data_IF_257235244888
#
_entry.id   IF_257235244888
#
_cell.length_a   1.000
_cell.length_b   1.000
_cell.length_c   1.000
_cell.angle_alpha   90.00
_cell.angle_beta   90.00
_cell.angle_gamma   90.00
#
_symmetry.space_group_name_H-M   'P 1'
#
loop_
_entity.id
_entity.type
_entity.pdbx_description
1 polymer ?
#
# COMPACT_ATOMS: atom_id res chain seq x y z
N UNK A 1 -14.65 15.55 -7.28
CA UNK A 1 -13.52 14.25 -5.93
C UNK A 1 -12.95 13.61 -6.96
N UNK A 2 -12.58 13.36 -8.08
CA UNK A 2 -11.88 12.82 -9.10
C UNK A 2 -10.62 13.39 -8.85
N UNK A 3 -10.55 14.70 -8.98
CA UNK A 3 -9.32 15.57 -9.46
C UNK A 3 -8.64 15.50 -7.57
N UNK A 4 -9.35 15.08 -6.80
CA UNK A 4 -8.59 15.06 -5.60
C UNK A 4 -8.24 13.96 -5.10
N UNK A 5 -9.30 12.86 -5.71
CA UNK A 5 -8.46 11.44 -5.80
C UNK A 5 -7.26 11.12 -6.18
N UNK A 6 -6.96 11.92 -7.54
CA UNK A 6 -5.97 12.30 -8.30
C UNK A 6 -4.54 12.89 -8.03
N UNK A 7 -5.24 13.50 -7.16
CA UNK A 7 -4.03 14.46 -6.76
C UNK A 7 -3.52 13.73 -5.73
N UNK A 8 -4.17 13.39 -4.71
CA UNK A 8 -3.93 12.17 -3.62
C UNK A 8 -3.02 11.00 -3.67
N UNK A 9 -3.08 10.30 -5.01
CA UNK A 9 -3.00 9.12 -5.60
C UNK A 9 -1.46 9.75 -5.91
N UNK A 10 -1.53 10.72 -6.52
CA UNK A 10 0.29 11.13 -7.12
C UNK A 10 1.38 11.52 -5.37
N UNK A 11 0.55 12.02 -4.21
CA UNK A 11 1.31 11.70 -2.82
C UNK A 11 1.99 10.31 -2.62
N UNK A 12 1.07 9.37 -3.10
CA UNK A 12 1.09 8.39 -2.46
C UNK A 12 3.11 7.58 -2.60
N UNK A 13 3.47 6.14 -2.15
CA UNK A 13 3.93 5.65 -2.56
C UNK A 13 4.40 5.16 -4.13
N UNK A 14 5.49 5.13 -4.49
CA UNK A 14 5.19 5.13 -6.22
C UNK A 14 4.99 3.56 -6.54
N UNK A 15 5.38 2.86 -5.43
CA UNK A 15 5.15 1.49 -5.80
C UNK A 15 4.10 1.03 -5.37
N UNK A 16 2.66 1.84 -4.76
CA UNK A 16 1.48 1.87 -4.46
C UNK A 16 0.63 2.55 -5.22
N UNK A 17 1.50 3.47 -6.28
CA UNK A 17 0.35 4.34 -6.93
C UNK A 17 -0.49 3.70 -8.04
N UNK A 18 0.21 2.58 -8.58
CA UNK A 18 -0.39 2.25 -9.95
C UNK A 18 -1.34 0.81 -9.34
N UNK A 19 -1.48 0.49 -8.38
CA UNK A 19 -1.84 -1.03 -8.21
C UNK A 19 -3.12 -0.19 -7.41
N UNK A 20 -2.72 0.26 -6.74
CA UNK A 20 -4.21 0.67 -5.70
C UNK A 20 -5.49 1.57 -5.93
N UNK A 21 -6.04 1.44 -5.39
CA UNK A 21 -7.53 2.26 -5.66
C UNK A 21 -7.62 3.17 -4.17
N UNK A 22 -7.74 4.38 -4.19
CA UNK A 22 -8.31 5.08 -3.18
C UNK A 22 -9.65 5.30 -2.84
N UNK A 23 -10.18 4.32 -1.59
CA UNK A 23 -11.45 3.86 -0.92
C UNK A 23 -12.16 4.55 -0.27
N UNK A 24 -11.21 4.98 0.80
CA UNK A 24 -11.59 6.33 1.96
C UNK A 24 -10.62 7.08 2.45
N UNK A 25 -10.71 8.19 2.45
CA UNK A 25 -9.46 9.09 3.34
C UNK A 25 -10.32 10.05 5.08
N UNK A 26 -9.78 9.53 5.68
CA UNK A 26 -10.70 10.45 6.81
C UNK A 26 -9.75 11.08 7.67
N UNK A 27 -9.97 12.20 7.94
CA UNK A 27 -9.01 12.88 9.27
C UNK A 27 -9.56 13.03 10.62
N UNK A 28 -9.13 12.79 11.71
CA UNK A 28 -9.06 12.77 12.73
C UNK A 28 -8.13 13.36 13.56
N UNK A 29 -8.71 14.45 14.11
CA UNK A 29 -7.26 15.22 15.07
C UNK A 29 -6.20 15.50 14.16
N UNK A 30 -5.29 15.39 14.48
CA UNK A 30 -4.06 15.45 13.15
C UNK A 30 -3.21 14.12 12.66
N UNK A 31 -4.63 13.57 12.56
CA UNK A 31 -4.36 12.30 11.89
C UNK A 31 -5.03 12.04 10.04
N UNK A 32 -4.72 11.73 9.36
CA UNK A 32 -5.23 11.74 8.47
C UNK A 32 -4.77 10.12 8.11
N UNK A 33 -6.39 9.54 7.63
CA UNK A 33 -5.93 7.78 7.29
C UNK A 33 -6.41 7.62 5.58
N UNK A 34 -5.66 6.93 4.95
CA UNK A 34 -5.67 6.78 3.41
C UNK A 34 -6.35 5.23 3.25
N UNK A 35 -7.47 4.50 3.16
CA UNK A 35 -7.42 3.25 2.61
C UNK A 35 -7.38 3.11 1.86
N UNK A 36 -6.64 1.94 1.04
CA UNK A 36 -5.84 1.21 -0.09
C UNK A 36 -6.44 0.20 -0.55
N UNK A 37 -7.29 0.00 -1.67
CA UNK A 37 -7.80 -1.60 -1.90
C UNK A 37 -6.81 -1.83 -3.07
N UNK A 38 -6.33 -3.03 -3.29
CA UNK A 38 -5.37 -3.72 -4.32
C UNK A 38 -6.18 -3.58 -5.55
N UNK A 39 -6.04 -3.39 -7.24
CA UNK A 39 -6.33 -4.07 -8.18
C UNK A 39 -6.56 -5.38 -8.12
N UNK A 40 -7.83 -5.41 -9.03
CA UNK A 40 -7.56 -7.39 -9.66
C UNK A 40 -6.55 -7.43 -10.34
N UNK A 41 -5.24 -7.57 -10.20
CA UNK A 41 -3.97 -7.68 -11.13
C UNK A 41 -2.73 -8.27 -10.64
N UNK A 42 -3.04 -9.67 -11.11
CA UNK A 42 -1.44 -10.51 -10.53
C UNK A 42 0.00 -9.70 -10.93
N UNK A 43 1.28 -9.58 -10.21
CA UNK A 43 1.50 -9.02 -11.12
C UNK A 43 2.71 -10.01 -11.93
N UNK A 44 2.69 -11.03 -11.68
CA UNK A 44 3.82 -12.22 -12.13
C UNK A 44 3.05 -13.59 -11.68
N UNK A 45 2.27 -13.77 -12.51
CA UNK A 45 1.05 -15.10 -12.80
C UNK A 45 2.30 -15.97 -13.61
N UNK A 46 1.78 -17.36 -12.98
CA UNK A 46 2.58 -18.54 -13.47
C UNK A 46 2.24 -19.24 -15.00
N UNK A 47 2.99 -19.09 -16.45
CA UNK A 47 2.16 -19.59 -17.22
C UNK A 47 1.66 -21.11 -16.99
N UNK A 48 0.09 -21.02 -17.99
CA UNK A 48 -0.52 -21.99 -17.41
C UNK A 48 -1.61 -22.37 -16.35
N UNK A 49 -1.37 -21.05 -15.22
CA UNK A 49 -2.00 -21.18 -14.19
C UNK A 49 -2.91 -20.53 -13.98
N UNK A 50 -4.19 -21.10 -13.09
CA UNK A 50 -5.22 -19.78 -13.03
C UNK A 50 -5.54 -19.39 -12.11
N UNK A 51 -6.29 -18.17 -11.45
CA UNK A 51 -6.16 -18.02 -10.27
C UNK A 51 -7.40 -17.43 -9.63
N UNK A 52 -7.61 -17.75 -8.58
CA UNK A 52 -9.30 -17.32 -8.05
C UNK A 52 -8.74 -16.43 -6.93
N UNK A 53 -10.04 -15.17 -7.27
CA UNK A 53 -9.91 -13.97 -5.89
C UNK A 53 -10.56 -14.69 -4.96
N UNK A 54 -10.41 -14.18 -3.74
CA UNK A 54 -9.98 -15.01 -2.33
C UNK A 54 -10.18 -13.86 -1.39
N UNK A 55 -10.86 -12.78 -1.23
CA UNK A 55 -10.85 -11.83 -0.48
C UNK A 55 -9.48 -10.81 -0.29
N UNK A 56 -9.72 -9.97 0.33
CA UNK A 56 -8.50 -9.13 0.79
C UNK A 56 -7.54 -9.90 1.97
N UNK A 57 -6.41 -9.74 2.16
CA UNK A 57 -5.84 -9.88 3.61
C UNK A 57 -6.30 -8.54 4.68
N UNK A 58 -5.88 -8.70 6.04
CA UNK A 58 -6.41 -7.95 6.69
C UNK A 58 -5.59 -6.80 6.48
N UNK A 59 -5.72 -5.50 6.37
CA UNK A 59 -5.48 -4.22 6.29
C UNK A 59 -4.00 -3.88 6.87
N UNK A 60 -3.25 -3.75 6.40
CA UNK A 60 -1.30 -3.50 6.51
C UNK A 60 -1.63 -1.73 7.21
N UNK A 61 -1.09 -1.55 7.88
CA UNK A 61 -0.89 -0.15 8.70
C UNK A 61 0.74 0.02 7.79
N UNK A 62 0.67 1.36 7.14
CA UNK A 62 1.78 1.81 6.78
C UNK A 62 2.03 3.53 6.85
N UNK A 63 2.88 3.82 7.93
CA UNK A 63 3.35 5.27 8.51
C UNK A 63 3.53 5.98 6.78
N UNK A 64 3.13 7.06 6.99
CA UNK A 64 4.06 7.84 5.73
C UNK A 64 4.57 9.20 5.86
N UNK A 65 4.55 9.96 5.25
CA UNK A 65 5.71 11.20 5.56
C UNK A 65 4.31 12.33 6.16
N UNK A 66 4.22 13.01 6.93
CA UNK A 66 3.29 13.95 7.35
C UNK A 66 3.17 15.09 6.01
N UNK A 67 1.89 15.26 6.55
CA UNK A 67 1.33 16.54 5.12
C UNK A 67 0.89 17.26 6.27
N UNK A 68 1.90 18.65 6.11
CA UNK A 68 1.80 19.75 6.81
C UNK A 68 2.08 18.99 8.21
N UNK A 69 1.36 19.52 9.28
CA UNK A 69 1.61 19.02 10.75
C UNK A 69 0.60 17.74 11.11
N UNK A 70 0.09 16.76 9.84
CA UNK A 70 -0.75 15.59 9.94
C UNK A 70 -0.30 14.65 9.82
N UNK A 71 -0.32 13.92 10.65
CA UNK A 71 0.04 12.18 10.54
C UNK A 71 -0.28 11.82 8.88
N UNK A 72 0.30 11.15 7.90
CA UNK A 72 -0.07 10.21 7.34
C UNK A 72 -0.44 8.60 7.93
N UNK A 73 -1.45 8.00 7.67
CA UNK A 73 -1.70 6.34 7.97
C UNK A 73 -2.34 5.77 6.71
N UNK A 74 -1.69 4.65 5.76
CA UNK A 74 -2.13 4.26 4.92
C UNK A 74 -2.62 3.13 5.89
N UNK A 75 -3.80 2.54 5.18
CA UNK A 75 -4.44 1.24 5.22
C UNK A 75 -4.17 0.58 4.20
N UNK A 76 -3.81 -0.18 4.08
CA UNK A 76 -3.12 -0.98 2.66
C UNK A 76 -3.70 -2.29 2.88
N UNK A 77 -5.05 -2.80 1.65
CA UNK A 77 -5.93 -4.14 1.64
C UNK A 77 -5.27 -4.61 0.37
N UNK A 78 -4.53 -5.75 0.56
CA UNK A 78 -3.84 -6.63 -0.18
C UNK A 78 -4.92 -7.87 -0.73
N UNK A 79 -4.65 -7.77 -2.20
CA UNK A 79 -5.87 -8.40 -2.42
C UNK A 79 -5.13 -10.15 -2.11
N UNK A 80 -5.86 -10.99 -1.62
CA UNK A 80 -5.31 -12.52 -1.64
C UNK A 80 -6.12 -13.67 -2.80
N UNK A 81 -5.76 -14.17 -3.95
CA UNK A 81 -5.71 -15.15 -4.46
C UNK A 81 -5.28 -16.79 -4.27
N UNK A 82 -6.34 -17.73 -4.88
CA UNK A 82 -5.82 -18.87 -4.82
C UNK A 82 -5.62 -19.57 -6.38
N UNK A 83 -4.61 -20.08 -6.44
CA UNK A 83 -3.86 -20.53 -7.61
C UNK A 83 -4.29 -22.11 -7.23
N UNK A 84 -5.64 -22.27 -8.56
CA UNK A 84 -6.45 -23.32 -8.68
C UNK A 84 -5.58 -24.73 -9.12
N UNK A 85 -4.54 -24.34 -9.21
CA UNK A 85 -3.29 -25.85 -9.78
C UNK A 85 -2.70 -25.80 -8.47
N UNK A 86 -2.42 -25.24 -7.47
CA UNK A 86 -1.50 -25.80 -6.40
C UNK A 86 -2.38 -25.56 -4.73
N UNK A 87 -3.21 -24.69 -4.93
CA UNK A 87 -4.45 -24.45 -3.76
C UNK A 87 -3.55 -24.04 -3.07
N UNK A 88 -2.73 -22.97 -3.36
CA UNK A 88 -1.65 -21.81 -2.45
C UNK A 88 -2.76 -20.69 -2.54
N UNK A 89 -2.68 -19.81 -1.45
CA UNK A 89 -2.79 -18.69 -1.64
C UNK A 89 -1.53 -17.65 -2.60
N UNK A 90 -2.08 -17.05 -3.59
CA UNK A 90 -0.95 -15.83 -3.72
C UNK A 90 -1.41 -14.38 -3.20
N UNK A 91 0.06 -13.78 -3.47
CA UNK A 91 -1.00 -12.22 -3.31
C UNK A 91 0.20 -11.06 -4.14
N UNK A 92 0.68 -10.30 -4.27
CA UNK A 92 1.82 -9.57 -4.56
C UNK A 92 2.12 -8.78 -3.38
N UNK A 93 3.27 -8.59 -3.70
CA UNK A 93 4.64 -8.18 -2.55
C UNK A 93 4.72 -6.68 -3.07
N UNK A 94 5.06 -5.78 -1.79
CA UNK A 94 5.32 -4.12 -2.07
C UNK A 94 6.08 -4.08 -1.11
N UNK A 95 7.49 -3.05 -1.06
CA UNK A 95 8.65 -3.10 -0.49
C UNK A 95 8.07 -2.01 0.32
N UNK A 96 6.85 -1.22 0.45
CA UNK A 96 6.36 -0.27 1.37
C UNK A 96 5.62 -1.05 2.33
N UNK A 97 4.73 -1.84 1.86
CA UNK A 97 4.04 -2.55 2.57
C UNK A 97 4.86 -3.47 3.92
N UNK A 98 5.84 -4.12 2.99
CA UNK A 98 6.66 -5.03 3.49
C UNK A 98 7.81 -4.11 4.87
N UNK A 99 7.89 -3.08 4.45
CA UNK A 99 8.51 -2.11 5.68
C UNK A 99 7.53 -1.55 6.61
N UNK A 100 6.35 -1.53 6.54
CA UNK A 100 5.16 -1.38 7.36
C UNK A 100 5.36 0.70 7.31
N UNK A 101 6.41 1.39 6.67
CA UNK A 101 6.49 2.87 6.97
C UNK A 101 7.40 3.01 5.43
N UNK A 102 6.81 4.13 4.78
CA UNK A 102 7.37 5.03 3.87
C UNK A 102 9.09 5.57 4.57
N UNK A 103 8.36 6.00 5.61
CA UNK A 103 9.71 7.00 6.33
C UNK A 103 10.73 6.38 6.95
N UNK A 104 10.29 5.11 7.31
CA UNK A 104 11.37 4.43 7.94
C UNK A 104 12.70 4.11 7.48
N UNK A 105 12.52 3.76 6.14
CA UNK A 105 13.64 3.42 5.58
C UNK A 105 14.31 4.78 5.02
N UNK A 106 13.60 5.48 4.59
CA UNK A 106 14.35 7.26 4.50
C UNK A 106 15.04 7.67 5.41
N UNK A 107 14.57 7.73 6.42
CA UNK A 107 14.94 8.15 7.90
C UNK A 107 16.47 7.28 8.52
N UNK A 108 15.56 6.00 8.41
CA UNK A 108 17.06 5.41 8.20
C UNK A 108 18.57 5.67 7.59
N UNK A 109 18.15 5.94 6.74
CA UNK A 109 19.13 6.27 5.85
C UNK A 109 20.26 7.85 6.29
N UNK A 110 18.90 8.34 6.15
CA UNK A 110 19.49 9.92 6.70
C UNK A 110 20.37 9.48 8.10
N UNK A 111 19.41 9.39 9.24
CA UNK A 111 20.32 9.29 10.12
C UNK A 111 21.81 8.86 10.33
N UNK A 112 22.04 7.45 9.47
CA UNK A 112 22.97 6.99 9.24
C UNK A 112 24.04 8.07 8.59
N UNK A 113 23.81 8.83 8.05
CA UNK A 113 24.26 10.35 7.50
C UNK A 113 24.48 11.28 8.51
N UNK A 114 24.36 11.49 9.80
CA UNK A 114 24.08 12.26 11.07
C UNK A 114 25.54 11.97 11.72
N UNK A 115 26.66 13.12 12.12
CA UNK A 115 27.71 12.77 12.75
C UNK A 115 26.81 12.40 14.55
N UNK A 116 27.14 11.74 15.33
CA UNK A 116 26.83 11.69 16.43
C UNK A 116 26.18 11.19 16.82
#
# INVERSE_FOLDING_TARGET
>A
MEATKELLKMLLPEDLRDSFEIVDVKKVSNTITITLEEHDRIMHPEAGHEYEKNGFYEAKRVEDYPIRSSKVVLLVKRRRWIDRMTGRSVCNEYDTVAHGTRMSKELALFFQGLPG
#
